data_IF_309853154631
#
_entry.id   IF_309853154631
#
_cell.length_a   1.000
_cell.length_b   1.000
_cell.length_c   1.000
_cell.angle_alpha   90.00
_cell.angle_beta   90.00
_cell.angle_gamma   90.00
#
_symmetry.space_group_name_H-M   'P 1'
#
loop_
_entity.id
_entity.type
_entity.pdbx_description
1 polymer ?
#
# COMPACT_ATOMS: atom_id res chain seq x y z
N UNK A 1 16.92 1.32 26.02
CA UNK A 1 15.62 2.36 25.11
C UNK A 1 14.80 1.74 24.95
N UNK A 2 13.87 1.10 25.09
CA UNK A 2 12.76 -0.16 24.69
C UNK A 2 11.98 0.85 23.66
N UNK A 3 11.92 0.62 22.12
CA UNK A 3 11.37 1.36 21.51
C UNK A 3 9.91 0.61 21.53
N UNK A 4 9.31 0.23 22.71
CA UNK A 4 8.07 -0.23 22.82
C UNK A 4 7.43 0.86 22.50
N UNK A 5 7.34 1.46 21.44
CA UNK A 5 6.28 2.55 20.57
C UNK A 5 5.03 1.73 20.99
N UNK A 6 3.90 2.58 22.15
CA UNK A 6 3.14 2.54 21.84
C UNK A 6 1.94 2.58 20.32
N UNK A 7 2.45 2.59 19.59
CA UNK A 7 1.22 2.91 18.25
C UNK A 7 -0.19 2.08 18.72
N UNK A 8 -0.77 2.84 18.43
CA UNK A 8 -3.03 2.29 18.79
C UNK A 8 -3.01 0.99 18.17
N UNK A 9 -3.32 0.43 18.36
CA UNK A 9 -3.71 -1.24 18.25
C UNK A 9 -4.79 -1.09 17.37
N UNK A 10 -5.03 0.45 16.95
CA UNK A 10 -5.88 0.54 15.79
C UNK A 10 -5.03 0.40 14.45
N UNK A 11 -3.96 0.92 14.57
CA UNK A 11 -3.49 0.96 13.43
C UNK A 11 -2.68 -0.47 13.01
N UNK A 12 -2.79 -1.66 13.94
CA UNK A 12 -2.21 -3.11 13.69
C UNK A 12 -3.24 -3.63 12.67
N UNK A 13 -4.71 -3.33 13.23
CA UNK A 13 -5.27 -4.14 12.29
C UNK A 13 -5.80 -3.63 11.03
N UNK A 14 -5.47 -2.39 11.16
CA UNK A 14 -5.66 -1.61 9.50
C UNK A 14 -4.12 -2.21 9.07
N UNK A 15 -2.89 -2.51 9.23
CA UNK A 15 -2.07 -3.06 8.76
C UNK A 15 -2.24 -4.66 8.43
N UNK A 16 -2.77 -5.17 9.22
CA UNK A 16 -3.23 -6.67 9.18
C UNK A 16 -4.02 -6.92 7.51
N UNK A 17 -4.92 -6.30 7.37
CA UNK A 17 -6.02 -6.18 6.57
C UNK A 17 -5.28 -5.40 5.01
N UNK A 18 -4.41 -4.56 5.59
CA UNK A 18 -3.90 -4.01 3.82
C UNK A 18 -2.56 -5.24 3.44
N UNK A 19 -1.97 -5.96 5.02
CA UNK A 19 -1.25 -6.56 4.27
C UNK A 19 -1.94 -7.85 3.39
N UNK A 20 -3.24 -8.36 4.08
CA UNK A 20 -3.71 -9.48 3.03
C UNK A 20 -4.38 -9.25 1.67
N UNK A 21 -4.07 -7.84 1.92
CA UNK A 21 -5.01 -7.24 0.21
C UNK A 21 -3.69 -7.47 -0.91
N UNK A 22 -2.30 -6.99 -0.08
CA UNK A 22 -1.27 -6.97 -0.85
C UNK A 22 -0.59 -8.19 -1.21
N UNK A 23 -0.53 -9.18 -0.76
CA UNK A 23 -0.42 -10.69 -0.47
C UNK A 23 -1.85 -11.37 -1.73
N UNK A 24 -2.69 -10.63 -1.83
CA UNK A 24 -3.95 -11.37 -2.68
C UNK A 24 -3.49 -11.18 -4.03
N UNK A 25 -3.50 -9.30 -3.73
CA UNK A 25 -2.75 -8.69 -5.56
C UNK A 25 -1.74 -9.30 -5.78
N UNK A 26 -0.43 -9.42 -5.25
CA UNK A 26 0.58 -10.24 -5.68
C UNK A 26 0.64 -11.66 -6.02
N UNK A 27 -0.53 -12.62 -5.08
CA UNK A 27 -0.55 -13.45 -6.05
C UNK A 27 -1.24 -13.51 -6.64
N UNK A 28 -2.17 -12.86 -6.84
CA UNK A 28 -3.20 -12.78 -8.35
C UNK A 28 -2.11 -12.07 -9.81
N UNK A 29 -1.57 -11.33 -9.40
CA UNK A 29 -0.11 -11.07 -10.53
C UNK A 29 0.61 -11.77 -10.67
N UNK A 30 0.65 -13.28 -9.91
CA UNK A 30 2.21 -13.68 -10.34
C UNK A 30 1.47 -15.14 -10.93
N UNK A 31 -0.03 -15.26 -11.62
CA UNK A 31 -0.60 -15.53 -12.27
C UNK A 31 -1.01 -14.86 -13.46
N UNK A 32 -0.55 -13.94 -13.59
CA UNK A 32 -0.75 -13.52 -15.21
C UNK A 32 0.51 -13.75 -15.90
N UNK A 33 -0.02 -14.69 -16.89
CA UNK A 33 1.14 -14.55 -17.74
C UNK A 33 1.61 -13.42 -18.48
N UNK A 34 1.85 -11.98 -17.98
CA UNK A 34 2.82 -10.86 -18.35
C UNK A 34 3.79 -10.89 -18.23
N UNK A 35 4.70 -11.80 -18.22
CA UNK A 35 6.21 -11.53 -17.96
C UNK A 35 6.45 -11.23 -16.64
N UNK A 36 5.59 -10.88 -15.69
CA UNK A 36 5.92 -10.39 -14.62
C UNK A 36 5.78 -8.67 -13.94
N UNK A 37 5.20 -8.09 -15.30
CA UNK A 37 4.83 -6.82 -15.12
C UNK A 37 4.16 -6.19 -14.38
N UNK A 38 3.12 -6.68 -14.20
CA UNK A 38 1.72 -6.42 -12.98
C UNK A 38 2.58 -6.68 -11.98
N UNK A 39 3.49 -7.81 -11.62
CA UNK A 39 4.10 -7.94 -10.25
C UNK A 39 4.86 -7.51 -9.50
N UNK A 40 6.02 -6.60 -10.76
CA UNK A 40 6.94 -4.98 -10.46
C UNK A 40 5.92 -3.90 -10.26
N UNK A 41 4.62 -3.84 -10.93
CA UNK A 41 3.48 -2.66 -10.25
C UNK A 41 3.13 -3.04 -9.25
N UNK A 42 2.40 -4.13 -8.48
CA UNK A 42 2.27 -4.74 -6.93
C UNK A 42 3.48 -4.01 -6.16
N UNK A 43 4.90 -4.55 -6.58
CA UNK A 43 5.83 -4.20 -5.52
C UNK A 43 6.20 -3.02 -5.12
N UNK A 44 6.21 -1.88 -6.53
CA UNK A 44 6.31 -0.84 -6.77
C UNK A 44 5.29 0.10 -5.60
N UNK A 45 3.77 -0.55 -6.05
CA UNK A 45 2.91 -0.32 -5.23
C UNK A 45 3.09 -0.18 -3.51
N UNK A 46 3.51 -0.95 -3.51
CA UNK A 46 3.80 -1.63 -1.47
C UNK A 46 5.04 -0.53 -1.35
N UNK A 47 6.12 -0.67 -1.52
CA UNK A 47 7.11 0.52 -1.34
C UNK A 47 6.10 1.76 -1.43
N UNK A 48 5.29 2.18 -2.15
CA UNK A 48 4.91 3.64 -2.23
C UNK A 48 3.85 3.85 -0.96
N UNK A 49 2.68 2.99 -0.86
CA UNK A 49 2.41 2.35 0.36
C UNK A 49 2.72 2.93 1.63
N UNK A 50 3.73 1.87 2.17
CA UNK A 50 4.72 1.57 3.12
C UNK A 50 5.31 2.88 3.63
N UNK A 51 5.71 3.74 2.69
CA UNK A 51 6.34 5.19 2.73
C UNK A 51 5.18 6.10 3.02
N UNK A 52 3.86 5.78 2.80
CA UNK A 52 2.70 6.75 2.79
C UNK A 52 2.21 6.73 4.42
N UNK A 53 1.93 5.11 4.55
CA UNK A 53 1.44 4.95 5.89
C UNK A 53 2.43 4.56 6.96
N UNK A 54 3.69 4.70 6.78
CA UNK A 54 4.37 5.30 7.63
C UNK A 54 5.11 6.50 8.01
N UNK A 55 4.55 7.68 6.61
CA UNK A 55 4.58 8.96 7.21
C UNK A 55 3.53 9.38 8.38
N UNK A 56 2.14 8.70 7.81
CA UNK A 56 0.87 9.01 8.64
C UNK A 56 1.04 8.59 10.06
N UNK A 57 1.54 7.43 10.01
CA UNK A 57 2.14 6.95 11.71
C UNK A 57 2.72 7.83 12.37
N UNK A 58 3.94 8.37 12.04
CA UNK A 58 4.79 9.09 12.18
C UNK A 58 4.09 10.40 12.86
N UNK A 59 3.22 11.29 12.19
CA UNK A 59 2.30 12.16 12.34
C UNK A 59 0.99 12.55 13.73
N UNK A 60 0.75 11.32 13.41
CA UNK A 60 -0.11 10.97 14.77
C UNK A 60 -0.33 9.58 15.22
N UNK A 61 1.00 9.42 15.93
CA UNK A 61 1.30 7.86 16.29
C UNK A 61 0.43 7.43 17.59
N UNK A 62 -0.13 8.25 18.41
CA UNK A 62 -1.52 7.76 19.61
C UNK A 62 -2.62 7.96 19.37
N UNK A 63 -3.04 9.09 18.61
CA UNK A 63 -4.44 9.27 18.24
C UNK A 63 -4.90 9.73 16.82
N UNK A 64 -5.06 7.89 16.45
CA UNK A 64 -5.27 8.37 14.57
C UNK A 64 -6.53 8.91 14.44
N UNK A 65 -6.54 9.98 14.03
CA UNK A 65 -8.03 10.47 13.29
C UNK A 65 -8.62 9.40 12.46
N UNK A 66 -10.22 9.01 12.05
CA UNK A 66 -10.53 8.28 10.86
C UNK A 66 -10.03 8.06 9.98
N UNK A 67 -9.62 9.45 9.32
CA UNK A 67 -8.78 9.69 7.75
C UNK A 67 -7.09 8.98 8.11
N UNK A 68 -6.68 8.78 8.97
CA UNK A 68 -5.62 8.41 9.19
C UNK A 68 -5.61 6.80 8.98
N UNK A 69 -6.69 6.11 9.62
CA UNK A 69 -7.08 4.89 9.56
C UNK A 69 -7.53 4.10 8.09
N UNK A 70 -8.16 5.13 7.34
CA UNK A 70 -8.95 4.66 6.15
C UNK A 70 -7.50 5.15 5.13
N UNK A 71 -6.42 5.68 5.46
CA UNK A 71 -5.48 5.93 4.51
C UNK A 71 -4.60 4.46 4.67
N UNK A 72 -4.20 4.21 6.42
CA UNK A 72 -3.64 2.83 6.26
C UNK A 72 -4.54 1.65 5.99
N UNK A 73 -5.36 1.58 5.90
CA UNK A 73 -6.77 0.40 5.84
C UNK A 73 -6.60 0.34 4.03
N UNK A 74 -7.25 1.34 3.30
CA UNK A 74 -7.68 1.50 1.94
C UNK A 74 -6.50 2.15 1.02
N UNK A 75 -5.11 2.64 1.64
CA UNK A 75 -4.62 3.30 0.76
C UNK A 75 -3.61 2.84 0.11
N UNK A 76 -3.25 1.43 0.25
CA UNK A 76 -2.95 0.50 -0.94
C UNK A 76 -3.70 0.41 -2.33
N UNK A 77 -4.89 0.50 -2.23
CA UNK A 77 -6.09 0.01 -3.59
C UNK A 77 -5.71 1.70 -4.33
N UNK A 78 -5.93 2.84 -3.51
CA UNK A 78 -5.74 3.88 -4.46
C UNK A 78 -4.34 3.86 -4.67
N UNK A 79 -2.93 3.43 -3.96
CA UNK A 79 -2.11 3.68 -4.78
C UNK A 79 -1.81 2.77 -5.44
N UNK A 80 -1.89 1.49 -5.72
CA UNK A 80 -1.99 0.95 -6.75
C UNK A 80 -2.85 0.81 -8.09
N UNK A 81 -3.94 1.75 -7.58
CA UNK A 81 -5.13 1.76 -8.93
C UNK A 81 -3.91 3.26 -9.60
N UNK A 82 -3.69 4.01 -9.28
CA UNK A 82 -2.42 5.32 -9.60
C UNK A 82 -1.20 5.14 -10.47
N UNK A 83 -0.54 3.97 -9.51
CA UNK A 83 0.24 3.42 -10.24
C UNK A 83 -0.30 3.03 -11.52
N UNK A 84 -0.84 2.12 -11.68
CA UNK A 84 -1.39 0.99 -12.67
C UNK A 84 -2.06 2.09 -13.61
N UNK A 85 -2.49 3.19 -13.24
CA UNK A 85 -3.10 4.38 -14.47
C UNK A 85 -1.71 4.79 -15.02
N UNK A 86 -0.64 5.32 -14.03
CA UNK A 86 0.40 6.29 -14.42
C UNK A 86 0.80 5.24 -15.80
N UNK A 87 1.26 4.12 -15.28
CA UNK A 87 1.55 2.68 -16.10
C UNK A 87 0.76 2.93 -17.74
N UNK A 88 -0.10 2.89 -17.60
CA UNK A 88 -1.20 2.95 -18.97
C UNK A 88 -1.29 3.73 -19.22
N UNK A 89 -1.38 4.91 -18.70
CA UNK A 89 -0.86 6.47 -19.23
C UNK A 89 0.32 6.77 -20.19
N UNK A 90 1.20 6.00 -19.71
CA UNK A 90 3.22 6.26 -20.40
C UNK A 90 3.18 4.91 -21.53
N UNK A 91 2.35 4.23 -21.57
CA UNK A 91 2.46 3.04 -22.57
C UNK A 91 2.16 3.35 -23.84
N UNK A 92 0.49 4.32 -23.63
CA UNK A 92 -0.19 5.16 -24.67
C UNK A 92 0.42 6.05 -25.64
N UNK A 93 1.43 7.12 -24.69
CA UNK A 93 2.26 7.80 -25.46
C UNK A 93 3.66 7.37 -25.98
N UNK A 94 3.90 5.72 -25.74
CA UNK A 94 5.03 5.54 -26.25
C UNK A 94 5.30 4.42 -26.93
N UNK A 95 3.57 4.50 -28.28
CA UNK A 95 2.99 3.65 -29.01
C UNK A 95 3.22 4.24 -30.51
#
# INVERSE_FOLDING_TARGET
MSLRTRIAKEYQKCFVISAVMQVFFLGFASLTFDGGQLSRLVIVSVVVYCLMAGFVVARHPFNPSHGDLMVVRSGFIVVFAAVLGIHAVSTVFSA
#
